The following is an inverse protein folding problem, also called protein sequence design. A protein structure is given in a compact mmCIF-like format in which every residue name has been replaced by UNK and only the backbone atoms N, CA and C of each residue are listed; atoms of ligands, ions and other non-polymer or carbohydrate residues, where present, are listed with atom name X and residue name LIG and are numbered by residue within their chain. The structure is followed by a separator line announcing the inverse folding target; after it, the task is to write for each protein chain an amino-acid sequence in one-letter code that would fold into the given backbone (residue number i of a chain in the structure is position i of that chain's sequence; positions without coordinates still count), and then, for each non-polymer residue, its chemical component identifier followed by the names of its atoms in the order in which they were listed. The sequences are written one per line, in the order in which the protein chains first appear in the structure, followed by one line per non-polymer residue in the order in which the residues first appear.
data_IF_845320674551
#
_entry.id   IF_845320674551
#
_cell.length_a   1.000
_cell.length_b   1.000
_cell.length_c   1.000
_cell.angle_alpha   90.00
_cell.angle_beta   90.00
_cell.angle_gamma   90.00
#
_symmetry.space_group_name_H-M   'P 1'
#
loop_
_entity.id
_entity.type
_entity.pdbx_description
1 polymer ?
#
# COMPACT_ATOMS: atom_id res chain seq x y z
N UNK A 1 54.94 8.19 44.57
CA UNK A 1 53.25 7.93 44.06
C UNK A 1 53.04 8.94 42.96
N UNK A 2 52.35 8.22 41.96
CA UNK A 2 52.17 9.00 40.70
C UNK A 2 50.41 8.55 40.27
N UNK A 3 50.13 9.28 40.43
CA UNK A 3 48.11 8.74 39.93
C UNK A 3 48.04 8.41 38.71
N UNK A 4 47.21 7.30 38.10
CA UNK A 4 47.28 7.02 37.58
C UNK A 4 46.07 8.16 36.45
N UNK A 5 45.84 7.99 35.27
CA UNK A 5 44.58 8.69 34.30
C UNK A 5 43.51 7.71 33.92
N UNK A 6 42.00 7.66 34.62
CA UNK A 6 41.26 7.60 34.35
C UNK A 6 40.42 7.74 32.90
N UNK A 7 40.81 6.19 31.94
CA UNK A 7 40.11 6.61 30.75
C UNK A 7 38.44 6.64 31.20
N UNK A 8 38.11 7.42 30.30
CA UNK A 8 36.88 7.83 30.39
C UNK A 8 36.36 7.20 28.90
N UNK A 9 35.75 5.84 29.04
CA UNK A 9 35.04 4.99 28.31
C UNK A 9 34.00 6.28 27.23
N UNK A 10 33.81 6.67 26.35
CA UNK A 10 32.70 6.97 25.73
C UNK A 10 32.17 5.97 24.81
N UNK A 11 30.77 5.90 25.38
CA UNK A 11 29.64 5.14 24.87
C UNK A 11 29.40 5.67 23.67
N UNK A 12 29.20 4.90 22.47
CA UNK A 12 29.25 5.69 20.97
C UNK A 12 27.68 5.00 21.19
N UNK A 13 26.60 5.50 21.31
CA UNK A 13 25.50 4.99 21.19
C UNK A 13 24.92 5.10 19.02
N UNK A 14 25.38 4.33 18.63
CA UNK A 14 24.99 4.18 17.21
C UNK A 14 22.97 4.28 17.48
N UNK A 15 22.54 5.33 17.15
CA UNK A 15 21.24 5.50 16.88
C UNK A 15 20.98 4.92 15.13
N UNK A 16 20.29 3.75 14.74
CA UNK A 16 19.97 2.84 13.87
C UNK A 16 18.70 3.77 13.51
N UNK A 17 19.29 4.69 12.78
CA UNK A 17 17.57 5.26 12.35
C UNK A 17 16.85 4.70 11.48
N UNK A 18 16.16 3.29 11.54
CA UNK A 18 15.36 2.90 10.51
C UNK A 18 14.36 3.27 9.69
N UNK A 19 15.19 3.67 8.62
CA UNK A 19 14.00 3.90 7.72
C UNK A 19 13.25 2.99 7.03
N UNK A 20 12.19 3.39 7.63
CA UNK A 20 10.83 2.50 6.96
C UNK A 20 11.15 2.89 5.58
N UNK A 21 11.29 1.95 4.59
CA UNK A 21 11.09 2.15 3.38
C UNK A 21 9.69 2.55 2.73
N UNK A 22 9.13 3.35 2.65
CA UNK A 22 7.78 3.86 2.36
C UNK A 22 8.12 3.82 0.95
N UNK A 23 6.67 3.06 0.53
CA UNK A 23 6.23 3.03 -0.97
C UNK A 23 6.19 3.94 -1.73
N UNK A 24 6.99 4.21 -2.49
CA UNK A 24 7.56 5.66 -3.38
C UNK A 24 6.38 5.15 -4.88
N UNK A 25 6.19 6.17 -5.62
CA UNK A 25 5.71 6.14 -6.70
C UNK A 25 6.95 5.82 -7.77
N UNK A 26 6.45 4.68 -8.26
CA UNK A 26 7.37 4.33 -9.71
C UNK A 26 7.98 5.15 -10.36
N UNK A 27 9.14 5.86 -10.48
CA UNK A 27 9.53 6.12 -11.98
C UNK A 27 8.74 5.83 -13.32
N UNK A 28 8.33 6.08 -13.78
CA UNK A 28 7.01 5.60 -15.21
C UNK A 28 7.57 5.76 -16.39
N UNK A 29 8.33 5.04 -17.18
CA UNK A 29 8.56 5.36 -19.12
C UNK A 29 7.52 5.46 -19.46
N UNK A 30 7.05 6.58 -19.57
CA UNK A 30 5.65 7.16 -20.82
C UNK A 30 5.86 7.80 -22.04
N UNK A 31 5.27 6.92 -23.00
CA UNK A 31 5.18 7.43 -24.25
C UNK A 31 3.99 7.79 -24.61
N UNK A 32 3.89 9.00 -25.56
CA UNK A 32 2.30 9.69 -25.93
C UNK A 32 2.84 10.90 -25.97
N UNK A 33 1.83 11.93 -26.68
CA UNK A 33 1.95 13.36 -26.64
C UNK A 33 1.96 14.12 -24.96
N UNK A 34 2.17 13.74 -24.16
CA UNK A 34 1.32 14.64 -22.86
C UNK A 34 0.25 15.63 -22.48
N UNK A 35 0.44 15.59 -21.48
CA UNK A 35 -1.64 15.78 -20.73
C UNK A 35 -2.55 14.80 -21.36
N UNK A 36 -3.87 14.88 -21.33
CA UNK A 36 -4.93 14.35 -21.60
C UNK A 36 -4.64 13.39 -22.94
N UNK A 37 -4.13 12.92 -23.73
CA UNK A 37 -4.33 12.46 -25.00
C UNK A 37 -3.72 10.77 -24.58
N UNK A 38 -3.56 10.00 -25.78
CA UNK A 38 -3.24 8.60 -25.39
C UNK A 38 -1.91 8.11 -24.37
N UNK A 39 -1.84 7.57 -24.13
CA UNK A 39 -0.57 7.63 -23.44
C UNK A 39 -0.49 6.01 -23.00
N UNK A 40 1.05 5.45 -23.17
CA UNK A 40 1.12 3.92 -22.45
C UNK A 40 2.59 4.62 -21.39
N UNK A 41 2.15 4.21 -20.22
CA UNK A 41 3.47 3.79 -19.42
C UNK A 41 3.61 2.16 -18.71
N UNK A 42 5.21 2.72 -18.82
CA UNK A 42 5.95 1.10 -17.94
C UNK A 42 6.71 1.66 -16.89
N UNK A 43 5.89 0.51 -15.94
CA UNK A 43 6.32 0.65 -14.34
C UNK A 43 7.11 -0.28 -13.92
N UNK A 44 8.23 -0.78 -14.22
CA UNK A 44 9.38 -1.53 -13.92
C UNK A 44 9.42 -2.19 -12.72
N UNK A 45 9.55 -3.33 -12.71
CA UNK A 45 9.99 -4.28 -11.48
C UNK A 45 11.59 -3.96 -11.32
N UNK A 46 12.52 -3.83 -10.42
CA UNK A 46 13.93 -4.88 -10.52
C UNK A 46 14.12 -6.07 -11.42
N UNK A 47 12.88 -6.63 -11.19
CA UNK A 47 13.19 -8.34 -12.31
C UNK A 47 13.24 -7.38 -13.68
N UNK A 48 14.29 -7.94 -14.90
CA UNK A 48 14.09 -7.73 -16.04
C UNK A 48 12.73 -7.92 -16.60
N UNK A 49 12.29 -7.73 -17.34
CA UNK A 49 11.05 -8.22 -18.02
C UNK A 49 9.13 -8.57 -17.19
N UNK A 50 9.66 -7.80 -16.27
CA UNK A 50 8.51 -7.58 -15.19
C UNK A 50 8.00 -6.04 -14.75
N UNK A 51 6.73 -6.26 -14.79
CA UNK A 51 6.14 -4.96 -14.45
C UNK A 51 5.13 -4.88 -14.31
N UNK A 52 4.13 -3.35 -14.60
CA UNK A 52 3.04 -3.23 -14.61
C UNK A 52 2.96 -2.62 -15.57
N UNK A 53 1.86 -2.13 -16.51
CA UNK A 53 1.79 -1.78 -17.90
C UNK A 53 0.26 -1.22 -17.77
N UNK A 54 0.64 0.61 -18.08
CA UNK A 54 -0.81 1.40 -18.23
C UNK A 54 -0.62 1.66 -19.81
N UNK A 55 -1.77 1.23 -20.68
CA UNK A 55 -2.76 2.26 -21.91
C UNK A 55 -3.84 3.42 -21.67
N UNK A 56 -3.55 4.26 -21.55
CA UNK A 56 -5.14 5.47 -21.51
C UNK A 56 -5.12 6.02 -22.60
N UNK A 57 -6.72 5.84 -23.08
CA UNK A 57 -6.72 6.73 -24.11
C UNK A 57 -7.19 8.23 -23.95
N UNK A 58 -7.28 8.21 -22.31
CA UNK A 58 -7.85 9.69 -21.17
C UNK A 58 -7.20 9.18 -20.28
N UNK A 59 -7.47 10.21 -18.99
CA UNK A 59 -6.90 9.70 -17.63
C UNK A 59 -8.11 8.91 -16.80
N UNK A 60 -9.31 8.89 -17.96
CA UNK A 60 -10.21 8.05 -16.57
C UNK A 60 -10.65 7.10 -17.62
N UNK A 61 -10.14 6.48 -18.98
CA UNK A 61 -10.24 5.29 -19.54
C UNK A 61 -8.87 4.51 -20.09
N UNK A 62 -8.18 3.74 -19.19
CA UNK A 62 -6.57 2.87 -19.24
C UNK A 62 -7.37 1.56 -18.93
N UNK A 63 -6.80 0.99 -19.35
CA UNK A 63 -6.34 -0.55 -19.61
C UNK A 63 -5.10 -1.14 -18.93
N UNK A 64 -5.25 -1.22 -17.74
CA UNK A 64 -3.72 -1.74 -16.80
C UNK A 64 -3.29 -2.78 -16.57
N UNK A 65 -2.48 -3.77 -16.57
CA UNK A 65 -2.20 -5.07 -16.89
C UNK A 65 -0.56 -5.34 -16.42
N UNK A 66 -0.15 -6.16 -15.78
CA UNK A 66 0.82 -6.87 -15.32
C UNK A 66 1.77 -7.50 -16.66
N UNK A 67 2.99 -7.81 -16.56
CA UNK A 67 3.73 -8.55 -17.83
C UNK A 67 4.78 -9.55 -17.29
N UNK A 68 5.42 -10.40 -17.90
CA UNK A 68 6.36 -11.29 -17.50
C UNK A 68 6.78 -11.64 -18.71
N UNK A 69 8.32 -11.07 -18.52
CA UNK A 69 8.93 -11.46 -20.12
C UNK A 69 8.49 -10.61 -20.94
N UNK A 70 8.42 -9.53 -20.84
CA UNK A 70 7.57 -7.98 -21.92
C UNK A 70 6.44 -7.26 -22.37
N UNK A 71 6.04 -6.43 -21.87
CA UNK A 71 4.85 -5.63 -21.88
C UNK A 71 4.09 -5.84 -22.89
N UNK A 72 4.56 -6.78 -24.34
CA UNK A 72 4.00 -7.13 -25.37
C UNK A 72 3.03 -8.63 -24.77
N UNK A 73 2.90 -8.96 -23.45
CA UNK A 73 2.89 -10.23 -22.94
C UNK A 73 1.81 -9.54 -21.35
N UNK A 74 1.53 -8.93 -21.79
CA UNK A 74 0.67 -8.15 -20.46
C UNK A 74 -0.79 -8.98 -20.53
N UNK A 75 -0.88 -9.46 -18.79
CA UNK A 75 -2.54 -9.73 -18.61
C UNK A 75 -3.05 -8.70 -17.90
N UNK A 76 -4.18 -8.22 -18.56
CA UNK A 76 -4.75 -7.13 -18.11
C UNK A 76 -5.82 -7.33 -17.06
N UNK A 77 -5.88 -6.24 -16.17
CA UNK A 77 -6.74 -5.83 -14.68
C UNK A 77 -8.36 -6.13 -15.61
N UNK A 78 -9.01 -6.75 -14.62
CA UNK A 78 -10.59 -7.12 -14.96
C UNK A 78 -10.84 -5.63 -13.94
N UNK A 79 -11.67 -4.69 -14.91
CA UNK A 79 -11.98 -3.63 -13.64
C UNK A 79 -12.80 -4.12 -12.58
N UNK A 80 -13.39 -3.63 -11.15
CA UNK A 80 -14.43 -3.73 -10.52
C UNK A 80 -15.52 -3.63 -11.17
N UNK A 81 -16.65 -4.42 -10.46
CA UNK A 81 -17.92 -4.60 -10.93
C UNK A 81 -18.78 -3.20 -11.28
N UNK A 82 -18.60 -2.16 -10.29
CA UNK A 82 -18.69 -0.75 -10.30
C UNK A 82 -18.30 0.12 -11.24
N UNK A 83 -17.33 -0.45 -12.11
CA UNK A 83 -16.56 0.48 -12.96
C UNK A 83 -16.12 -0.37 -13.92
N UNK A 84 -16.96 0.56 -15.53
CA UNK A 84 -16.41 0.23 -16.67
C UNK A 84 -15.24 0.19 -17.30
N UNK A 85 -14.27 1.13 -16.84
CA UNK A 85 -13.15 1.42 -17.08
C UNK A 85 -11.99 1.78 -15.78
N UNK A 86 -10.98 1.92 -16.07
CA UNK A 86 -10.08 1.89 -15.30
C UNK A 86 -9.20 3.36 -15.69
N UNK A 87 -9.26 3.97 -14.23
CA UNK A 87 -8.32 5.50 -14.64
C UNK A 87 -7.06 5.42 -14.30
N UNK A 88 -6.17 6.39 -14.58
CA UNK A 88 -5.10 6.27 -14.67
C UNK A 88 -4.50 5.68 -13.38
N UNK A 89 -3.50 4.73 -13.17
CA UNK A 89 -3.38 4.31 -12.05
C UNK A 89 -2.39 5.00 -11.59
N UNK A 90 -2.37 5.16 -9.68
CA UNK A 90 -0.93 5.13 -8.93
C UNK A 90 0.02 3.84 -8.69
N UNK A 91 0.99 3.58 -9.22
CA UNK A 91 1.77 2.70 -9.15
C UNK A 91 2.93 2.78 -7.63
N UNK A 92 2.64 1.94 -6.97
CA UNK A 92 3.13 2.55 -5.38
C UNK A 92 4.76 0.87 -5.37
N UNK A 93 5.36 0.99 -5.56
CA UNK A 93 6.27 0.01 -5.16
C UNK A 93 7.25 -0.38 -3.67
N UNK A 94 6.51 -0.70 -2.92
CA UNK A 94 6.83 -1.55 -1.39
C UNK A 94 7.82 -2.22 -1.25
N UNK A 95 8.64 -3.19 -2.24
CA UNK A 95 9.84 -3.41 -2.46
C UNK A 95 9.67 -3.40 -3.89
N UNK A 96 11.32 -3.75 -3.92
CA UNK A 96 11.39 -3.74 -5.36
C UNK A 96 11.14 -4.87 -6.62
N UNK A 97 9.91 -6.02 -5.56
CA UNK A 97 9.38 -6.57 -6.49
C UNK A 97 7.72 -6.94 -5.92
N UNK A 98 7.60 -6.35 -5.00
CA UNK A 98 5.77 -6.02 -5.11
C UNK A 98 5.54 -4.92 -4.66
N UNK A 99 4.61 -4.46 -5.48
CA UNK A 99 3.74 -3.27 -5.72
C UNK A 99 2.25 -3.25 -5.87
N UNK A 100 1.50 -1.66 -5.04
CA UNK A 100 0.06 -1.63 -5.14
C UNK A 100 -0.08 -1.30 -6.38
N UNK A 101 -1.08 -0.96 -7.26
CA UNK A 101 -1.71 0.02 -8.38
C UNK A 101 -2.74 -0.08 -7.31
N UNK A 102 -3.08 1.45 -7.55
CA UNK A 102 -4.15 2.07 -7.11
C UNK A 102 -5.01 2.43 -7.93
N UNK A 103 -6.36 2.92 -7.58
CA UNK A 103 -7.06 3.60 -9.20
C UNK A 103 -7.96 4.44 -7.83
N UNK A 104 -8.52 5.52 -8.32
CA UNK A 104 -9.27 6.58 -7.63
C UNK A 104 -10.77 6.10 -8.60
N UNK A 105 -11.76 5.82 -7.42
CA UNK A 105 -13.19 5.86 -7.92
C UNK A 105 -13.76 7.10 -7.67
N UNK A 106 -13.64 8.08 -7.06
CA UNK A 106 -13.85 8.96 -6.82
C UNK A 106 -14.81 9.50 -5.38
N UNK A 107 -14.75 10.45 -5.27
CA UNK A 107 -15.83 10.48 -3.53
C UNK A 107 -15.01 9.79 -2.49
N UNK A 108 -13.65 9.73 -2.35
CA UNK A 108 -12.83 9.06 -1.43
C UNK A 108 -13.03 7.54 -1.56
N UNK A 109 -13.25 7.07 -2.48
CA UNK A 109 -13.07 5.47 -2.66
C UNK A 109 -11.77 5.36 -3.69
N UNK A 110 -11.35 4.12 -3.43
CA UNK A 110 -9.98 3.36 -3.94
C UNK A 110 -10.31 2.04 -4.12
N UNK A 111 -9.36 1.67 -5.45
CA UNK A 111 -9.58 0.54 -5.66
C UNK A 111 -7.94 0.23 -5.76
N UNK A 112 -7.38 -1.14 -5.25
CA UNK A 112 -5.75 -1.70 -5.08
C UNK A 112 -5.68 -3.14 -5.79
N UNK A 113 -5.08 -3.66 -6.48
CA UNK A 113 -4.22 -4.92 -6.88
C UNK A 113 -3.12 -4.33 -6.23
N UNK A 114 -2.54 -5.70 -6.06
CA UNK A 114 -0.92 -6.33 -5.35
C UNK A 114 -0.83 -7.32 -6.07
N UNK A 115 0.78 -7.02 -6.90
CA UNK A 115 1.72 -7.52 -7.98
C UNK A 115 2.63 -7.73 -6.82
N UNK A 116 3.11 -9.26 -7.21
CA UNK A 116 4.02 -10.07 -6.70
C UNK A 116 4.83 -10.38 -7.90
N UNK A 117 5.81 -10.07 -8.24
CA UNK A 117 6.89 -10.24 -9.47
C UNK A 117 7.27 -11.58 -9.24
N UNK A 118 8.29 -11.81 -8.05
CA UNK A 118 9.04 -12.78 -7.92
C UNK A 118 7.98 -14.22 -8.03
N UNK A 119 6.81 -14.50 -7.22
CA UNK A 119 5.82 -15.32 -7.13
C UNK A 119 4.59 -15.53 -8.36
N UNK A 120 4.53 -14.58 -9.30
CA UNK A 120 3.55 -14.12 -10.38
C UNK A 120 2.30 -13.98 -9.93
N UNK A 121 2.54 -13.77 -8.84
CA UNK A 121 1.08 -13.30 -7.72
C UNK A 121 -0.05 -12.30 -8.19
N UNK A 122 -1.33 -12.22 -8.67
CA UNK A 122 -1.90 -10.76 -9.29
C UNK A 122 -3.35 -10.57 -7.66
N UNK A 123 -3.42 -9.80 -6.87
CA UNK A 123 -4.81 -10.14 -6.39
C UNK A 123 -6.15 -9.95 -6.99
N UNK A 124 -7.16 -9.92 -6.43
CA UNK A 124 -8.74 -9.91 -6.63
C UNK A 124 -8.01 -7.58 -6.42
N UNK A 125 -9.18 -7.25 -6.92
CA UNK A 125 -9.38 -5.83 -6.57
C UNK A 125 -9.95 -5.67 -5.05
N UNK A 126 -9.36 -4.65 -4.66
CA UNK A 126 -9.39 -4.52 -3.08
C UNK A 126 -9.64 -3.16 -2.85
N UNK A 127 -11.34 -2.99 -2.06
CA UNK A 127 -11.85 -1.74 -1.49
C UNK A 127 -11.19 -0.96 -0.65
N UNK A 128 -11.25 0.19 -0.70
CA UNK A 128 -10.61 1.35 0.65
C UNK A 128 -9.08 0.78 1.31
N UNK A 129 -8.33 0.40 0.75
CA UNK A 129 -6.92 -0.36 0.78
C UNK A 129 -6.39 1.00 1.94
N UNK A 130 -6.07 1.22 3.35
CA UNK A 130 -5.35 2.03 3.91
C UNK A 130 -4.02 2.03 4.29
N UNK A 131 -3.78 0.66 4.47
CA UNK A 131 -1.75 0.62 4.54
C UNK A 131 -1.85 -1.06 3.95
N UNK A 132 -0.50 -1.47 3.75
CA UNK A 132 -0.01 -2.61 3.51
C UNK A 132 1.24 -3.38 3.51
N UNK A 133 0.97 -4.75 4.59
CA UNK A 133 2.20 -5.06 4.88
C UNK A 133 2.57 -6.30 3.82
N UNK A 134 3.59 -5.84 3.11
CA UNK A 134 4.57 -6.70 1.82
C UNK A 134 5.51 -8.24 2.30
N UNK A 135 5.59 -7.89 4.03
CA UNK A 135 6.38 -9.02 4.47
C UNK A 135 5.01 -10.29 4.58
N UNK A 136 4.32 -9.91 5.33
CA UNK A 136 3.36 -10.55 5.96
C UNK A 136 1.93 -11.23 5.21
N UNK A 137 1.78 -10.79 3.96
CA UNK A 137 0.91 -9.94 2.68
C UNK A 137 -0.02 -10.32 3.67
N UNK A 138 -0.40 -8.80 4.29
CA UNK A 138 -1.88 -8.28 5.19
C UNK A 138 -1.83 -6.76 4.30
N UNK A 139 -3.45 -6.75 4.73
CA UNK A 139 -3.63 -5.19 4.20
C UNK A 139 -4.29 -4.72 5.08
N UNK A 140 -4.69 -3.36 5.48
CA UNK A 140 -5.57 -2.70 6.60
C UNK A 140 -6.32 -2.05 5.26
N UNK A 141 -8.37 -2.52 5.44
CA UNK A 141 -9.24 -2.38 4.44
C UNK A 141 -10.12 -1.48 5.40
N UNK A 142 -10.61 -0.67 5.29
CA UNK A 142 -11.61 0.26 5.47
C UNK A 142 -12.75 -0.11 5.32
N UNK A 143 -14.23 -0.89 5.96
CA UNK A 143 -14.84 -1.68 5.75
C UNK A 143 -16.33 -1.34 6.52
N UNK A 144 -17.28 -0.64 5.75
CA UNK A 144 -18.56 -0.13 6.77
C UNK A 144 -18.21 0.85 8.29
N UNK A 145 -18.31 -0.07 9.31
CA UNK A 145 -17.85 0.70 10.59
C UNK A 145 -16.59 -0.12 10.97
N UNK A 146 -15.58 -0.76 10.46
CA UNK A 146 -14.71 -1.37 10.99
C UNK A 146 -13.43 -1.40 9.93
N UNK A 147 -12.27 -1.16 10.39
CA UNK A 147 -11.14 -1.42 9.94
C UNK A 147 -10.88 -2.87 10.34
N UNK A 148 -10.72 -3.60 8.76
CA UNK A 148 -10.35 -5.20 8.94
C UNK A 148 -9.01 -5.59 8.26
N UNK A 149 -8.19 -6.38 8.90
CA UNK A 149 -6.85 -6.61 8.53
C UNK A 149 -7.91 -8.05 7.76
N UNK A 150 -6.69 -7.93 6.46
CA UNK A 150 -6.76 -9.54 5.72
C UNK A 150 -5.66 -9.43 4.70
N UNK A 151 -5.79 -11.11 4.89
CA UNK A 151 -4.75 -11.66 3.86
C UNK A 151 -4.62 -10.68 2.71
N UNK A 152 -4.00 -10.44 1.43
CA UNK A 152 -3.84 -9.67 0.19
C UNK A 152 -4.78 -10.60 -0.65
N UNK A 153 -4.19 -11.85 -0.81
CA UNK A 153 -4.62 -12.53 -1.95
C UNK A 153 -5.87 -13.30 -1.58
N UNK A 154 -5.82 -13.98 -0.40
CA UNK A 154 -7.26 -14.96 -0.08
C UNK A 154 -8.28 -13.69 0.51
N UNK A 155 -8.05 -12.55 0.68
CA UNK A 155 -9.05 -12.05 1.63
C UNK A 155 -9.57 -12.06 2.87
N UNK A 156 -8.79 -13.44 3.38
CA UNK A 156 -9.01 -14.15 4.85
C UNK A 156 -8.91 -13.17 5.70
N UNK A 157 -9.93 -12.58 6.49
CA UNK A 157 -10.00 -11.53 7.59
C UNK A 157 -9.24 -12.38 8.75
N UNK A 158 -8.48 -11.78 9.06
CA UNK A 158 -7.14 -12.17 10.36
C UNK A 158 -7.71 -11.20 11.68
N UNK A 159 -8.10 -10.14 11.82
CA UNK A 159 -8.47 -9.34 12.84
C UNK A 159 -9.30 -8.22 12.40
N UNK A 160 -10.45 -7.72 12.65
CA UNK A 160 -11.41 -6.40 13.10
C UNK A 160 -11.52 -5.88 14.53
N UNK A 161 -10.93 -4.58 13.82
CA UNK A 161 -11.05 -3.37 15.09
C UNK A 161 -12.02 -2.74 14.57
N UNK A 162 -13.51 -3.07 15.85
CA UNK A 162 -14.54 -2.01 15.88
C UNK A 162 -14.48 -0.86 16.86
N UNK A 163 -14.34 1.01 16.43
CA UNK A 163 -13.72 1.66 17.52
C UNK A 163 -15.12 2.78 17.51
N UNK A 164 -15.13 3.85 18.57
CA UNK A 164 -15.90 4.69 18.40
C UNK A 164 -15.04 5.75 17.59
N UNK A 165 -15.37 5.10 15.82
CA UNK A 165 -14.93 6.49 15.14
C UNK A 165 -15.73 7.51 15.34
N UNK A 166 -15.53 8.99 15.20
CA UNK A 166 -15.92 10.26 14.89
C UNK A 166 -17.65 10.27 13.96
N UNK A 167 -18.49 10.21 14.43
CA UNK A 167 -19.71 10.50 13.93
C UNK A 167 -19.92 11.48 12.86
N UNK A 168 -20.54 11.07 11.37
CA UNK A 168 -20.53 11.44 9.93
C UNK A 168 -19.05 11.15 9.33
N UNK A 169 -17.96 10.39 9.78
CA UNK A 169 -16.83 9.99 8.66
C UNK A 169 -16.88 8.74 8.98
N UNK A 170 -16.39 7.96 7.36
CA UNK A 170 -16.48 7.18 7.52
C UNK A 170 -15.27 6.41 7.79
N UNK A 171 -14.95 5.28 7.92
CA UNK A 171 -13.98 4.95 8.82
C UNK A 171 -12.60 5.45 8.50
N UNK A 172 -12.13 5.50 6.91
CA UNK A 172 -11.39 6.03 6.42
C UNK A 172 -11.04 7.27 6.34
N UNK A 173 -11.77 7.92 6.75
CA UNK A 173 -11.80 9.61 7.19
C UNK A 173 -11.40 9.96 7.94
N UNK A 174 -11.82 9.07 9.13
CA UNK A 174 -11.54 9.19 10.81
C UNK A 174 -10.78 8.98 10.86
N UNK A 175 -9.71 7.80 10.07
CA UNK A 175 -8.33 7.65 10.50
C UNK A 175 -7.02 8.43 9.75
N UNK A 176 -6.71 8.80 10.65
CA UNK A 176 -5.14 9.92 10.76
C UNK A 176 -4.13 9.10 10.52
N UNK A 177 -3.57 8.39 10.64
CA UNK A 177 -2.50 7.54 10.32
C UNK A 177 -2.86 5.99 11.01
N UNK A 178 -2.47 5.13 9.79
CA UNK A 178 -2.72 3.65 10.01
C UNK A 178 -0.99 3.41 9.37
N UNK A 179 -0.17 2.37 9.91
CA UNK A 179 1.04 1.66 10.00
C UNK A 179 1.19 0.63 10.24
N UNK A 180 1.60 -0.78 9.31
CA UNK A 180 2.29 -2.38 10.16
C UNK A 180 3.62 -1.70 10.31
N UNK A 181 3.51 -2.22 11.88
CA UNK A 181 5.10 -1.96 12.61
C UNK A 181 5.67 -3.05 11.75
N UNK A 182 7.42 -2.96 11.86
CA UNK A 182 8.39 -4.16 11.45
C UNK A 182 7.90 -5.16 12.69
N UNK A 183 7.98 -5.27 13.68
CA UNK A 183 7.23 -5.82 15.00
C UNK A 183 6.19 -6.86 14.79
N UNK A 184 5.28 -6.33 13.71
CA UNK A 184 4.31 -7.21 13.78
C UNK A 184 2.58 -6.21 14.29
N UNK A 185 2.95 -5.10 14.88
CA UNK A 185 1.96 -4.23 15.58
C UNK A 185 1.56 -3.57 14.17
N UNK A 186 0.05 -3.63 14.44
CA UNK A 186 -0.74 -1.98 13.66
C UNK A 186 -0.39 -0.51 14.60
N UNK A 187 0.37 0.08 14.23
CA UNK A 187 -0.12 1.66 14.70
C UNK A 187 -1.19 2.13 14.23
N UNK A 188 -2.50 2.74 15.05
CA UNK A 188 -3.37 3.08 14.62
C UNK A 188 -3.81 4.54 15.47
N UNK A 189 -3.94 5.68 14.62
CA UNK A 189 -4.41 6.98 15.19
C UNK A 189 -5.43 7.45 14.25
N UNK A 190 -6.56 7.84 15.08
CA UNK A 190 -8.09 8.47 14.62
C UNK A 190 -8.84 9.31 15.52
N UNK A 191 -10.00 9.30 14.80
CA UNK A 191 -10.74 10.76 15.70
C UNK A 191 -12.00 10.13 16.28
N UNK A 192 -12.14 10.03 17.47
CA UNK A 192 -12.83 9.43 18.38
C UNK A 192 -13.36 10.48 18.89
N UNK A 193 -14.92 9.52 18.51
CA UNK A 193 -16.47 10.46 19.30
C UNK A 193 -16.84 11.71 18.79
N UNK A 194 -17.79 12.11 19.32
CA UNK A 194 -17.90 13.97 18.75
C UNK A 194 -17.39 14.91 18.69
N UNK A 195 -16.43 15.00 19.69
CA UNK A 195 -15.36 16.09 20.29
C UNK A 195 -13.92 15.80 18.90
N UNK A 196 -14.25 15.02 18.03
CA UNK A 196 -12.92 14.35 17.46
C UNK A 196 -11.80 14.53 18.01
N UNK A 197 -11.73 13.96 19.35
CA UNK A 197 -10.21 13.17 19.64
C UNK A 197 -9.71 12.79 19.41
N UNK A 198 -7.73 12.93 18.81
CA UNK A 198 -7.03 12.14 18.28
C UNK A 198 -6.46 11.03 19.41
N UNK A 199 -6.62 9.96 19.29
CA UNK A 199 -6.62 9.27 19.98
C UNK A 199 -5.58 8.01 19.20
N UNK A 200 -4.29 7.44 19.35
CA UNK A 200 -3.63 6.44 18.98
C UNK A 200 -3.36 5.03 20.19
N UNK A 201 -3.73 3.78 19.37
CA UNK A 201 -2.89 2.67 19.67
C UNK A 201 -2.23 2.01 18.97
N UNK A 202 -1.44 0.99 19.57
CA UNK A 202 -0.91 -0.18 18.67
C UNK A 202 -1.37 -1.27 19.12
N UNK A 203 -1.71 -2.18 17.74
CA UNK A 203 -2.61 -3.69 18.03
C UNK A 203 -1.74 -4.67 17.57
N UNK A 204 -1.68 -5.54 18.66
CA UNK A 204 -1.24 -6.85 18.16
C UNK A 204 -2.24 -7.48 16.90
N UNK A 205 -0.93 -7.83 15.70
CA UNK A 205 -1.51 -8.45 14.59
C UNK A 205 -1.47 -9.80 14.39
N UNK A 206 -2.34 -10.99 14.74
CA UNK A 206 -2.40 -12.36 14.71
C UNK A 206 -0.96 -12.71 13.69
N UNK A 207 0.12 -13.07 14.21
CA UNK A 207 0.74 -14.46 12.97
C UNK A 207 -0.28 -15.12 12.23
N UNK A 208 0.23 -15.47 11.03
CA UNK A 208 -0.37 -17.09 10.69
C UNK A 208 1.20 -17.49 10.07
N UNK A 209 0.80 -18.45 10.79
CA UNK A 209 1.73 -19.87 10.24
C UNK A 209 1.37 -19.88 8.68
N UNK A 210 2.19 -19.81 7.53
CA UNK A 210 2.51 -19.70 5.83
C UNK A 210 2.22 -21.39 6.10
#
# INVERSE_FOLDING_TARGET
MRPLPRLLLGALVVLAASLAARASEAPADCSGPGGDGPSRCLYRSVLPSSGIVAECTSDRDCRVGYYYGGPERATWFTPPSDMSKLPKPEVLWHTATFAETRFDCGRGCTWSYFFEAKRHLLSAPRRDVLDADHRRLLMAQAEGRALAIRQIYSAREVLRLERDWAPGLSVGEAIKEIRFDPDGRLTLTWLKGPARDRVSERVTVPSFAR
#
